data_IF_021778252982
#
_entry.id   IF_021778252982
#
_cell.length_a   1.000
_cell.length_b   1.000
_cell.length_c   1.000
_cell.angle_alpha   90.00
_cell.angle_beta   90.00
_cell.angle_gamma   90.00
#
_symmetry.space_group_name_H-M   'P 1'
#
loop_
_entity.id
_entity.type
_entity.pdbx_description
1 polymer ?
#
# COMPACT_ATOMS: atom_id res chain seq x y z
N UNK A 1 23.30 48.13 -4.98
CA UNK A 1 23.50 47.24 -6.56
C UNK A 1 23.61 45.66 -5.91
N UNK A 2 24.51 45.41 -4.73
CA UNK A 2 25.78 44.09 -4.49
C UNK A 2 24.27 43.23 -3.72
N UNK A 3 23.10 43.27 -3.51
CA UNK A 3 22.18 42.30 -2.57
C UNK A 3 21.09 41.17 -3.37
N UNK A 4 21.14 41.36 -4.95
CA UNK A 4 20.18 40.83 -6.07
C UNK A 4 21.12 39.70 -6.08
N UNK A 5 22.32 39.82 -6.47
CA UNK A 5 23.51 38.41 -6.82
C UNK A 5 23.60 37.04 -6.25
N UNK A 6 23.82 37.74 -4.63
CA UNK A 6 23.56 35.92 -3.94
C UNK A 6 22.36 35.79 -3.30
N UNK A 7 21.18 36.41 -3.90
CA UNK A 7 20.01 35.42 -3.85
C UNK A 7 19.98 35.13 -5.04
N UNK A 8 20.32 35.10 -6.08
CA UNK A 8 20.16 34.47 -7.39
C UNK A 8 21.10 32.93 -7.63
N UNK A 9 22.21 33.02 -6.56
CA UNK A 9 22.86 31.97 -6.67
C UNK A 9 22.82 30.92 -5.71
N UNK A 10 21.80 31.35 -4.57
CA UNK A 10 21.03 30.39 -3.89
C UNK A 10 20.05 29.27 -4.04
N UNK A 11 18.70 30.15 -5.01
CA UNK A 11 18.02 29.70 -5.73
C UNK A 11 18.47 28.00 -6.74
N UNK A 12 19.42 28.76 -7.35
CA UNK A 12 20.43 27.95 -8.22
C UNK A 12 21.03 26.70 -7.76
N UNK A 13 21.56 26.77 -6.18
CA UNK A 13 21.86 25.35 -5.89
C UNK A 13 20.99 24.56 -5.29
N UNK A 14 19.46 25.28 -4.92
CA UNK A 14 18.38 24.74 -4.04
C UNK A 14 17.64 23.81 -5.15
N UNK A 15 17.25 23.87 -6.48
CA UNK A 15 16.97 23.74 -7.39
C UNK A 15 17.49 22.06 -7.66
N UNK A 16 18.89 22.07 -8.14
CA UNK A 16 19.17 20.84 -8.85
C UNK A 16 19.09 19.46 -7.17
N UNK A 17 19.17 20.07 -6.07
CA UNK A 17 18.71 19.56 -4.91
C UNK A 17 17.89 18.76 -4.74
N UNK A 18 16.78 19.67 -4.85
CA UNK A 18 15.29 19.34 -5.10
C UNK A 18 14.54 18.48 -6.59
N UNK A 19 15.45 18.66 -7.88
CA UNK A 19 15.26 17.84 -8.97
C UNK A 19 15.75 16.44 -8.42
N UNK A 20 16.94 16.30 -7.75
CA UNK A 20 17.74 14.54 -7.92
C UNK A 20 16.64 13.89 -6.88
N UNK A 21 15.63 14.31 -5.96
CA UNK A 21 14.46 13.60 -5.09
C UNK A 21 13.93 13.13 -5.97
N UNK A 22 13.26 13.59 -7.23
CA UNK A 22 12.41 13.40 -8.87
C UNK A 22 12.19 11.57 -8.70
N UNK A 23 12.73 10.87 -7.97
CA UNK A 23 13.07 9.56 -9.15
C UNK A 23 13.58 8.50 -8.07
N UNK A 24 12.72 7.93 -7.53
CA UNK A 24 12.58 6.69 -6.50
C UNK A 24 12.30 4.88 -6.89
N UNK A 25 13.31 4.16 -6.52
CA UNK A 25 12.59 2.70 -7.40
C UNK A 25 11.52 2.09 -6.28
N UNK A 26 10.74 2.04 -7.17
CA UNK A 26 8.82 1.83 -6.81
C UNK A 26 8.92 0.74 -5.24
N UNK A 27 9.78 -0.02 -5.37
CA UNK A 27 9.89 -1.27 -4.71
C UNK A 27 10.30 -0.02 -3.83
N UNK A 28 11.58 0.34 -2.90
CA UNK A 28 11.82 1.23 -2.28
C UNK A 28 10.75 1.77 -1.07
N UNK A 29 10.20 2.73 -2.13
CA UNK A 29 9.28 3.51 -1.85
C UNK A 29 8.09 3.34 -1.43
N UNK A 30 7.46 2.09 -2.20
CA UNK A 30 6.17 1.27 -1.49
C UNK A 30 6.78 0.70 -0.47
N UNK A 31 7.71 0.36 -0.01
CA UNK A 31 7.89 -0.38 1.49
C UNK A 31 7.86 0.87 2.15
N UNK A 32 9.08 2.18 2.19
CA UNK A 32 8.71 3.25 3.02
C UNK A 32 7.97 3.76 3.45
N UNK A 33 6.73 4.20 2.19
CA UNK A 33 5.22 4.31 2.65
C UNK A 33 4.58 3.27 3.57
N UNK A 34 5.00 2.30 3.82
CA UNK A 34 4.44 1.35 4.83
C UNK A 34 3.55 0.49 3.62
N UNK A 35 3.31 0.42 2.69
CA UNK A 35 2.51 -0.55 1.60
C UNK A 35 3.05 -1.77 1.89
N UNK A 36 3.82 -1.86 2.28
CA UNK A 36 4.63 -3.76 2.23
C UNK A 36 5.36 -3.40 3.60
N UNK A 37 5.56 -4.63 4.55
CA UNK A 37 6.37 -4.90 5.41
C UNK A 37 7.30 -4.98 5.35
N UNK A 38 8.00 -5.51 4.43
CA UNK A 38 9.22 -5.57 3.89
C UNK A 38 9.07 -5.11 2.34
N UNK A 39 10.58 -4.53 2.36
CA UNK A 39 11.28 -4.45 0.88
C UNK A 39 11.07 -5.87 -0.02
N UNK A 40 11.29 -6.73 0.53
CA UNK A 40 11.14 -7.96 -0.81
C UNK A 40 9.70 -8.30 -0.99
N UNK A 41 9.12 -8.21 -0.04
CA UNK A 41 7.65 -8.46 -0.49
C UNK A 41 7.25 -6.99 -1.42
N UNK A 42 7.38 -6.12 -1.20
CA UNK A 42 7.16 -4.88 -2.45
C UNK A 42 8.03 -5.72 -3.87
N UNK A 43 9.13 -6.14 -3.35
CA UNK A 43 9.95 -6.28 -5.12
C UNK A 43 9.38 -7.81 -5.54
N UNK A 44 8.51 -8.15 -4.87
CA UNK A 44 7.85 -9.78 -5.01
C UNK A 44 7.00 -9.32 -5.70
N UNK A 45 6.01 -8.39 -5.20
CA UNK A 45 4.64 -8.12 -5.23
C UNK A 45 4.71 -7.17 -6.80
N UNK A 46 5.83 -6.35 -7.05
CA UNK A 46 6.15 -5.62 -8.46
C UNK A 46 6.04 -7.12 -9.92
N UNK A 47 7.18 -7.83 -8.94
CA UNK A 47 7.35 -8.88 -9.89
C UNK A 47 6.26 -9.88 -10.77
N UNK A 48 5.70 -10.08 -9.21
CA UNK A 48 4.03 -10.43 -9.61
C UNK A 48 3.14 -10.22 -10.32
N UNK A 49 3.61 -8.68 -10.54
CA UNK A 49 2.74 -7.70 -12.22
C UNK A 49 1.07 -7.35 -10.85
N UNK A 50 1.41 -7.62 -9.42
CA UNK A 50 -0.23 -7.16 -8.62
C UNK A 50 0.66 -5.47 -8.29
N UNK A 51 1.64 -4.96 -8.61
CA UNK A 51 1.97 -3.59 -8.51
C UNK A 51 1.84 -3.15 -10.18
N UNK A 52 0.80 -2.02 -10.71
CA UNK A 52 0.90 -1.71 -11.78
C UNK A 52 0.58 0.15 -12.08
N UNK A 53 1.17 0.70 -12.85
CA UNK A 53 1.12 2.03 -13.32
C UNK A 53 0.73 1.94 -14.49
N UNK A 54 -0.66 2.72 -14.80
CA UNK A 54 -1.01 3.17 -16.35
C UNK A 54 -1.77 1.91 -16.59
N UNK A 55 -2.05 1.05 -15.81
CA UNK A 55 -2.25 -0.25 -15.99
C UNK A 55 -1.49 -1.21 -16.46
N UNK A 56 -0.43 -0.86 -16.68
CA UNK A 56 0.82 -2.02 -17.09
C UNK A 56 1.74 -2.44 -15.84
N UNK A 57 1.32 -3.67 -15.42
CA UNK A 57 2.74 -4.39 -15.08
C UNK A 57 4.23 -3.49 -14.61
N UNK A 58 4.83 -2.85 -13.42
CA UNK A 58 5.67 -2.56 -13.46
C UNK A 58 7.27 -2.97 -12.91
N UNK A 59 8.19 -3.11 -13.19
CA UNK A 59 9.78 -3.89 -12.48
C UNK A 59 9.90 -2.76 -11.12
N UNK A 60 10.79 -4.11 -10.37
CA UNK A 60 10.83 -3.33 -8.97
C UNK A 60 11.65 -2.28 -9.10
N UNK A 61 12.73 -1.99 -9.89
CA UNK A 61 13.68 -1.43 -10.35
C UNK A 61 13.07 0.26 -11.32
N UNK A 62 11.28 0.30 -11.41
CA UNK A 62 10.80 1.04 -12.03
C UNK A 62 11.12 2.63 -11.01
N UNK A 63 11.35 3.33 -11.81
CA UNK A 63 11.72 4.79 -11.73
C UNK A 63 10.48 5.99 -11.42
N UNK A 64 10.09 5.79 -10.15
CA UNK A 64 8.90 6.56 -9.56
C UNK A 64 8.81 7.42 -9.66
N UNK A 65 8.23 8.59 -10.02
CA UNK A 65 8.11 10.41 -9.99
C UNK A 65 7.02 10.72 -9.35
N UNK A 66 6.52 12.02 -8.85
CA UNK A 66 5.62 12.25 -8.09
C UNK A 66 4.79 12.84 -9.17
N UNK A 67 3.25 12.37 -8.44
CA UNK A 67 2.27 12.83 -9.49
C UNK A 67 1.71 11.22 -9.81
N UNK A 68 2.55 9.89 -10.22
CA UNK A 68 2.23 9.09 -10.91
C UNK A 68 0.52 8.27 -9.71
N UNK A 69 0.05 7.68 -10.35
CA UNK A 69 -1.15 6.83 -9.64
C UNK A 69 -0.79 5.03 -9.90
N UNK A 70 -0.73 4.62 -9.00
CA UNK A 70 -0.09 3.62 -8.67
C UNK A 70 -1.43 2.56 -8.35
N UNK A 71 -1.34 1.38 -9.17
CA UNK A 71 -2.77 0.53 -8.73
C UNK A 71 -2.00 -1.00 -7.94
N UNK A 72 -2.16 -1.08 -6.68
CA UNK A 72 -1.88 -2.31 -5.74
C UNK A 72 -2.77 -3.13 -5.87
N UNK A 73 -2.23 -4.37 -6.14
CA UNK A 73 -3.44 -5.86 -5.49
C UNK A 73 -2.82 -6.50 -4.51
N UNK A 74 -3.51 -6.27 -3.18
CA UNK A 74 -2.70 -7.00 -2.30
C UNK A 74 -4.01 -7.59 -1.70
N UNK A 75 -3.79 -9.39 -1.47
CA UNK A 75 -4.81 -10.25 -0.61
C UNK A 75 -5.71 -9.86 -1.25
N UNK A 76 -6.32 -10.02 -2.15
CA UNK A 76 -7.59 -9.25 -3.25
C UNK A 76 -8.08 -8.32 -3.07
N UNK A 77 -7.90 -7.51 -2.44
CA UNK A 77 -7.57 -5.66 -2.10
C UNK A 77 -7.25 -5.24 -3.14
N UNK A 78 -7.67 -3.93 -3.66
CA UNK A 78 -7.31 -2.99 -4.95
C UNK A 78 -7.11 -1.79 -4.03
N UNK A 79 -6.03 -1.59 -4.24
CA UNK A 79 -5.88 -0.18 -3.65
C UNK A 79 -5.19 0.65 -5.00
N UNK A 80 -5.98 2.36 -5.06
CA UNK A 80 -5.11 2.87 -5.83
C UNK A 80 -4.89 4.23 -5.17
N UNK A 81 -3.86 4.61 -5.17
CA UNK A 81 -3.07 5.59 -4.55
C UNK A 81 -1.89 6.23 -5.70
N UNK A 82 -1.93 7.68 -5.15
CA UNK A 82 -1.01 8.61 -5.86
C UNK A 82 0.11 9.50 -5.32
N UNK A 83 1.10 9.15 -5.92
CA UNK A 83 2.43 9.42 -4.88
C UNK A 83 2.68 11.41 -4.65
N UNK A 84 2.71 11.43 -3.59
CA UNK A 84 2.42 13.56 -3.69
C UNK A 84 4.28 13.38 -3.18
N UNK A 85 4.78 12.50 -2.31
CA UNK A 85 6.36 13.15 -2.06
C UNK A 85 6.59 11.42 -2.04
N UNK A 86 7.96 11.54 -2.51
CA UNK A 86 8.62 10.39 -2.62
C UNK A 86 9.97 10.45 -1.32
N UNK A 87 10.52 9.52 -0.80
CA UNK A 87 10.77 9.12 0.14
C UNK A 87 11.80 7.84 0.21
N UNK A 88 12.52 8.16 0.62
CA UNK A 88 13.50 6.54 0.46
C UNK A 88 14.08 5.96 1.70
N UNK A 89 13.33 6.62 2.62
CA UNK A 89 13.54 5.30 4.48
C UNK A 89 11.98 5.50 4.56
N UNK A 90 12.22 4.54 5.96
CA UNK A 90 10.52 4.10 6.29
C UNK A 90 10.62 5.17 7.12
N UNK A 91 9.10 5.60 6.86
CA UNK A 91 8.82 6.69 8.26
C UNK A 91 7.58 6.37 9.13
N UNK A 92 6.77 6.68 9.72
CA UNK A 92 6.06 6.61 11.09
C UNK A 92 4.89 6.37 10.48
N UNK A 93 3.57 5.65 10.90
CA UNK A 93 2.74 6.08 9.76
C UNK A 93 1.89 7.36 9.50
N UNK A 94 1.65 8.13 10.47
CA UNK A 94 1.59 9.77 10.12
C UNK A 94 1.74 9.74 8.77
N UNK A 95 3.43 10.44 8.73
CA UNK A 95 3.80 10.78 8.22
C UNK A 95 4.17 10.05 6.53
N UNK A 96 3.82 8.36 6.71
CA UNK A 96 3.44 7.58 5.51
C UNK A 96 2.08 8.31 5.06
N UNK A 97 0.91 8.70 5.45
CA UNK A 97 -0.08 8.84 4.94
C UNK A 97 0.11 10.29 4.09
N UNK A 98 0.72 10.96 4.60
CA UNK A 98 1.23 12.65 3.64
C UNK A 98 1.84 12.39 2.34
N UNK A 99 2.47 11.03 2.43
CA UNK A 99 3.28 10.79 1.04
C UNK A 99 2.72 10.68 -0.10
N UNK A 100 1.22 9.72 0.37
CA UNK A 100 0.32 9.55 -0.68
C UNK A 100 -1.30 10.11 -0.51
N UNK A 101 -1.76 9.87 -1.55
CA UNK A 101 -3.30 10.22 -1.74
C UNK A 101 -3.97 9.01 -2.24
N UNK A 102 -4.94 8.47 -1.18
CA UNK A 102 -5.75 7.47 -1.27
C UNK A 102 -7.11 7.73 -2.23
N UNK A 103 -6.79 7.24 -3.22
CA UNK A 103 -7.96 7.34 -4.87
C UNK A 103 -8.67 5.88 -4.31
N UNK A 104 -8.60 5.01 -3.57
CA UNK A 104 -9.67 4.09 -3.74
C UNK A 104 -10.63 4.16 -3.93
N UNK A 105 -11.57 3.85 -4.88
CA UNK A 105 -12.96 3.27 -4.72
C UNK A 105 -13.72 2.90 -3.37
N UNK A 106 -15.07 3.77 -2.99
CA UNK A 106 -15.27 3.46 -1.74
C UNK A 106 -15.96 1.98 -1.50
N UNK A 107 -16.33 1.26 -2.66
CA UNK A 107 -17.01 0.37 -2.90
C UNK A 107 -15.61 -0.98 -2.90
N UNK A 108 -14.31 -0.60 -2.82
CA UNK A 108 -13.38 -1.17 -3.03
C UNK A 108 -12.80 -1.38 -1.09
N UNK A 109 -12.69 -0.12 -0.97
CA UNK A 109 -12.86 0.08 0.86
C UNK A 109 -13.63 -1.08 1.68
N UNK A 110 -15.27 -0.39 1.04
CA UNK A 110 -16.10 -1.51 1.66
C UNK A 110 -16.11 -2.88 1.68
N UNK A 111 -15.47 -3.84 0.69
CA UNK A 111 -15.14 -4.97 1.14
C UNK A 111 -13.71 -5.10 1.86
N UNK A 112 -13.04 -4.03 1.91
CA UNK A 112 -12.09 -4.53 2.90
C UNK A 112 -12.96 -4.26 4.44
N UNK A 113 -14.11 -3.80 4.86
CA UNK A 113 -14.92 -3.49 6.00
C UNK A 113 -15.40 -4.80 6.47
N UNK A 114 -15.93 -5.52 5.49
CA UNK A 114 -16.41 -6.79 5.34
C UNK A 114 -15.31 -8.08 4.97
N UNK A 115 -14.51 -8.15 6.07
CA UNK A 115 -14.31 -9.79 5.97
C UNK A 115 -15.27 -10.56 5.70
N UNK A 116 -15.52 -11.46 4.42
CA UNK A 116 -16.45 -12.21 4.59
C UNK A 116 -16.14 -13.75 5.27
N UNK A 117 -15.98 -13.76 6.51
CA UNK A 117 -15.92 -14.49 7.65
C UNK A 117 -17.38 -14.09 8.30
N UNK A 118 -18.37 -14.75 8.68
CA UNK A 118 -18.92 -14.85 9.35
C UNK A 118 -18.36 -15.55 10.80
N UNK A 119 -17.57 -14.67 11.42
CA UNK A 119 -17.14 -14.97 12.98
C UNK A 119 -18.24 -15.40 13.67
N UNK A 120 -18.85 -16.79 13.87
CA UNK A 120 -19.32 -17.30 14.67
C UNK A 120 -18.39 -16.81 16.22
N UNK A 121 -19.95 -15.89 16.89
CA UNK A 121 -19.59 -15.63 17.98
C UNK A 121 -19.90 -16.09 18.91
N UNK A 122 -18.90 -17.03 19.27
CA UNK A 122 -18.77 -17.62 20.47
C UNK A 122 -19.10 -17.00 21.75
N UNK A 123 -19.95 -17.05 22.38
CA UNK A 123 -20.35 -16.89 24.06
C UNK A 123 -19.13 -16.59 24.80
N UNK A 124 -18.44 -15.73 25.70
CA UNK A 124 -17.66 -16.01 26.38
C UNK A 124 -17.75 -16.98 27.36
N UNK A 125 -17.01 -18.12 27.95
CA UNK A 125 -17.04 -18.24 29.04
C UNK A 125 -17.36 -20.20 28.24
N UNK A 126 -18.07 -20.37 27.00
CA UNK A 126 -18.22 -21.75 26.96
C UNK A 126 -17.14 -22.80 26.39
N UNK A 127 -15.83 -22.57 26.48
CA UNK A 127 -15.09 -23.34 26.44
C UNK A 127 -14.17 -23.53 25.05
N UNK A 128 -13.42 -24.68 24.54
CA UNK A 128 -13.36 -25.31 23.15
C UNK A 128 -14.47 -26.33 23.17
N UNK A 129 -14.88 -26.00 21.48
CA UNK A 129 -16.15 -27.02 20.96
C UNK A 129 -15.72 -28.58 21.43
N UNK A 130 -16.80 -28.92 21.63
CA UNK A 130 -16.57 -30.61 22.33
C UNK A 130 -16.35 -31.38 20.88
N UNK A 131 -16.39 -32.56 20.83
CA UNK A 131 -15.71 -32.96 19.37
C UNK A 131 -17.50 -33.47 18.51
N UNK A 132 -18.46 -33.40 19.13
CA UNK A 132 -19.73 -33.41 19.08
C UNK A 132 -20.18 -31.98 18.34
N UNK A 133 -20.06 -30.83 18.59
CA UNK A 133 -20.44 -29.96 18.06
C UNK A 133 -19.87 -29.48 16.57
N UNK A 134 -18.08 -29.91 17.13
CA UNK A 134 -17.25 -29.78 15.82
C UNK A 134 -17.62 -30.34 14.76
N UNK A 135 -18.53 -31.82 15.16
CA UNK A 135 -18.89 -32.33 13.71
C UNK A 135 -20.56 -31.98 13.53
N UNK A 136 -21.50 -31.01 13.95
CA UNK A 136 -22.47 -30.30 13.82
C UNK A 136 -21.97 -29.36 12.54
N UNK A 137 -21.09 -28.36 13.76
CA UNK A 137 -20.77 -27.49 12.58
C UNK A 137 -19.44 -27.69 11.12
N UNK A 138 -19.35 -28.65 10.86
CA UNK A 138 -18.76 -29.33 10.07
C UNK A 138 -19.56 -29.73 9.02
N UNK A 139 -20.72 -30.17 9.14
CA UNK A 139 -22.04 -30.87 8.78
C UNK A 139 -22.86 -29.65 7.97
N UNK A 140 -22.98 -28.41 8.57
CA UNK A 140 -23.42 -27.33 8.66
C UNK A 140 -22.54 -26.48 7.01
N UNK A 141 -20.76 -26.12 7.44
CA UNK A 141 -20.67 -25.69 6.62
C UNK A 141 -20.80 -26.62 4.42
N UNK A 142 -20.88 -27.97 4.82
CA UNK A 142 -20.89 -28.92 4.14
C UNK A 142 -21.89 -28.35 3.61
N UNK A 143 -23.08 -28.03 3.76
CA UNK A 143 -24.58 -27.93 3.51
C UNK A 143 -24.68 -26.68 2.50
N UNK A 144 -23.78 -25.80 2.72
CA UNK A 144 -24.22 -24.31 2.13
C UNK A 144 -23.02 -24.28 1.23
N UNK A 145 -22.54 -25.23 0.64
CA UNK A 145 -21.37 -25.29 -0.63
C UNK A 145 -22.19 -26.05 -2.32
N UNK A 146 -23.72 -26.18 -1.88
CA UNK A 146 -24.19 -26.54 -3.45
C UNK A 146 -24.96 -25.45 -4.27
#
# INVERSE_FOLDING_TARGET
>A
MFKITLFRESITNILPKMLELQKIRIDKWLWAVRMYKTRSLATEACKSGKVKINGEAVKPSYDLTVGKIILINRQGEKWTIKALKLIDKRVGAPLAAECYEDLTPPEEKDKLKFPAFFYEVRDKGTGRPTKKERREIDKFKDSDTE
#
